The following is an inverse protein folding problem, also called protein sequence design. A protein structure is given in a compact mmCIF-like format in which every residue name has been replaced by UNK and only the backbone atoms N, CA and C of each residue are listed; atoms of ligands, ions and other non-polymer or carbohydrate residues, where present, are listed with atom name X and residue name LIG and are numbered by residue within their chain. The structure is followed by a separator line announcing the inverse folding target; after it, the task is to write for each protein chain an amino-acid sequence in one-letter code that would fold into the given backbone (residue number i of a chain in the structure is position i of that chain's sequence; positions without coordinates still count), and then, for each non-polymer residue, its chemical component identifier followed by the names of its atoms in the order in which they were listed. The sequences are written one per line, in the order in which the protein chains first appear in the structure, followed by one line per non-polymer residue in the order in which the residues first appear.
data_IF_207096305786
#
_entry.id   IF_207096305786
#
_cell.length_a   1.000
_cell.length_b   1.000
_cell.length_c   1.000
_cell.angle_alpha   90.00
_cell.angle_beta   90.00
_cell.angle_gamma   90.00
#
_symmetry.space_group_name_H-M   'P 1'
#
loop_
_entity.id
_entity.type
_entity.pdbx_description
1 polymer ?
#
# COMPACT_ATOMS: atom_id res chain seq x y z
N UNK A 1 3.51 -22.57 -41.41
CA UNK A 1 2.76 -24.36 -40.74
C UNK A 1 1.02 -23.34 -40.43
N UNK A 2 0.69 -24.12 -41.54
CA UNK A 2 -1.23 -23.76 -41.41
C UNK A 2 -1.59 -24.44 -40.14
N UNK A 3 -2.26 -23.13 -39.46
CA UNK A 3 -3.39 -23.46 -38.58
C UNK A 3 -4.34 -23.56 -38.85
N UNK A 4 -5.55 -25.09 -38.63
CA UNK A 4 -6.59 -25.74 -39.28
C UNK A 4 -6.90 -24.94 -37.90
N UNK A 5 -7.63 -23.79 -37.85
CA UNK A 5 -8.59 -23.45 -37.01
C UNK A 5 -10.00 -24.77 -37.17
N UNK A 6 -10.21 -25.41 -36.32
CA UNK A 6 -11.68 -26.13 -36.19
C UNK A 6 -12.60 -25.75 -35.48
N UNK A 7 -13.77 -25.44 -36.48
CA UNK A 7 -14.60 -24.75 -36.25
C UNK A 7 -15.41 -25.72 -35.28
N UNK A 8 -15.43 -25.01 -33.97
CA UNK A 8 -16.49 -25.90 -32.71
C UNK A 8 -18.08 -25.57 -33.01
N UNK A 9 -19.31 -25.76 -33.56
CA UNK A 9 -20.06 -25.95 -33.27
C UNK A 9 -20.47 -25.87 -31.69
N UNK A 10 -20.50 -24.73 -31.09
CA UNK A 10 -20.47 -24.67 -29.92
C UNK A 10 -22.17 -24.51 -29.27
N UNK A 11 -23.03 -24.96 -28.27
CA UNK A 11 -23.95 -24.91 -28.24
C UNK A 11 -24.33 -24.67 -26.73
N UNK A 12 -24.24 -23.03 -26.44
CA UNK A 12 -25.04 -22.74 -25.73
C UNK A 12 -25.55 -23.08 -24.83
N UNK A 13 -25.37 -23.38 -24.55
CA UNK A 13 -26.70 -23.57 -23.28
C UNK A 13 -26.71 -22.61 -22.20
N UNK A 14 -27.10 -21.82 -22.69
CA UNK A 14 -26.39 -21.18 -21.70
C UNK A 14 -26.90 -21.04 -20.50
N UNK A 15 -27.71 -21.72 -20.28
CA UNK A 15 -28.26 -21.71 -19.04
C UNK A 15 -27.51 -22.23 -17.79
N UNK A 16 -26.26 -22.41 -18.19
CA UNK A 16 -25.55 -22.75 -17.18
C UNK A 16 -24.60 -22.62 -17.11
N UNK A 17 -23.97 -21.42 -18.14
CA UNK A 17 -22.63 -21.12 -18.52
C UNK A 17 -21.73 -22.68 -18.59
N UNK A 18 -22.08 -23.00 -19.76
CA UNK A 18 -21.02 -24.52 -20.19
C UNK A 18 -21.39 -24.67 -21.48
N UNK A 19 -20.06 -25.05 -22.08
CA UNK A 19 -19.82 -25.25 -23.31
C UNK A 19 -19.81 -26.71 -23.50
N UNK A 20 -20.73 -27.63 -23.95
CA UNK A 20 -20.44 -28.66 -24.20
C UNK A 20 -20.26 -29.32 -25.81
N UNK A 21 -19.27 -30.07 -25.33
CA UNK A 21 -19.48 -30.85 -27.11
C UNK A 21 -20.09 -32.29 -27.07
N UNK A 22 -21.19 -31.94 -28.51
CA UNK A 22 -22.15 -33.14 -27.85
C UNK A 22 -21.44 -34.72 -28.59
N UNK A 23 -20.15 -34.32 -29.56
CA UNK A 23 -19.25 -35.50 -29.78
C UNK A 23 -18.75 -36.49 -29.02
N UNK A 24 -18.56 -35.92 -28.06
CA UNK A 24 -17.48 -36.66 -26.45
C UNK A 24 -17.74 -36.27 -25.66
N UNK A 25 -19.11 -35.88 -25.20
CA UNK A 25 -19.61 -34.99 -23.89
C UNK A 25 -18.73 -34.25 -23.19
N UNK A 26 -17.41 -33.51 -23.55
CA UNK A 26 -16.57 -32.82 -23.00
C UNK A 26 -17.25 -31.56 -22.71
N UNK A 27 -16.82 -31.13 -21.56
CA UNK A 27 -18.10 -29.77 -20.99
C UNK A 27 -16.43 -28.78 -20.49
N UNK A 28 -16.76 -27.94 -21.11
CA UNK A 28 -16.15 -26.76 -20.01
C UNK A 28 -17.06 -25.54 -19.58
N UNK A 29 -16.25 -25.16 -18.42
CA UNK A 29 -17.09 -24.25 -17.76
C UNK A 29 -16.31 -23.58 -16.53
N UNK A 30 -16.78 -22.59 -15.97
CA UNK A 30 -16.08 -21.10 -15.57
C UNK A 30 -16.40 -22.18 -13.93
N UNK A 31 -15.66 -21.64 -13.26
CA UNK A 31 -15.59 -22.08 -12.04
C UNK A 31 -15.07 -21.28 -10.74
N UNK A 32 -15.67 -21.14 -9.71
CA UNK A 32 -15.30 -20.06 -8.69
C UNK A 32 -13.95 -20.32 -8.15
N UNK A 33 -13.21 -19.09 -8.18
CA UNK A 33 -11.77 -19.45 -7.52
C UNK A 33 -11.78 -19.38 -6.27
N UNK A 34 -11.89 -20.90 -5.89
CA UNK A 34 -11.81 -21.09 -4.19
C UNK A 34 -11.78 -22.69 -4.65
N UNK A 35 -10.53 -22.89 -3.72
CA UNK A 35 -9.86 -24.44 -3.62
C UNK A 35 -10.92 -25.30 -3.26
N UNK A 36 -12.22 -25.30 -2.44
CA UNK A 36 -13.29 -26.07 -1.86
C UNK A 36 -14.15 -26.04 -3.27
N UNK A 37 -14.02 -25.20 -4.19
CA UNK A 37 -14.65 -25.68 -5.29
C UNK A 37 -14.49 -26.70 -6.24
N UNK A 38 -12.86 -26.53 -6.29
CA UNK A 38 -12.17 -27.16 -7.34
C UNK A 38 -11.55 -28.38 -7.04
N UNK A 39 -11.04 -28.75 -5.52
CA UNK A 39 -10.73 -30.33 -5.29
C UNK A 39 -11.96 -31.03 -5.65
N UNK A 40 -11.09 -31.93 -5.44
CA UNK A 40 -11.86 -33.52 -6.60
C UNK A 40 -12.08 -33.19 -7.92
N UNK A 41 -11.68 -32.42 -8.15
CA UNK A 41 -12.05 -32.46 -9.96
C UNK A 41 -10.82 -32.69 -10.82
N UNK A 42 -10.61 -33.77 -12.01
CA UNK A 42 -9.80 -34.20 -12.65
C UNK A 42 -9.69 -33.28 -14.17
N UNK A 43 -9.80 -32.43 -14.38
CA UNK A 43 -9.72 -31.84 -15.52
C UNK A 43 -8.36 -31.99 -16.36
N UNK A 44 -9.20 -32.00 -17.79
CA UNK A 44 -7.77 -32.46 -18.94
C UNK A 44 -7.32 -31.43 -19.50
N UNK A 45 -7.96 -29.88 -19.30
CA UNK A 45 -7.68 -28.43 -19.36
C UNK A 45 -7.86 -27.88 -18.31
N UNK A 46 -6.94 -26.86 -17.97
CA UNK A 46 -7.68 -25.78 -16.75
C UNK A 46 -6.87 -24.69 -17.32
N UNK A 47 -7.53 -23.53 -17.19
CA UNK A 47 -7.35 -22.22 -17.17
C UNK A 47 -7.40 -21.62 -15.96
N UNK A 48 -6.51 -20.76 -15.59
CA UNK A 48 -6.15 -19.76 -14.45
C UNK A 48 -5.72 -18.39 -14.55
N UNK A 49 -7.36 -17.77 -14.76
CA UNK A 49 -6.82 -16.48 -15.53
C UNK A 49 -6.94 -15.38 -14.68
N UNK A 50 -6.51 -14.55 -14.90
CA UNK A 50 -5.99 -13.05 -14.07
C UNK A 50 -5.44 -13.46 -12.65
N UNK A 51 -4.10 -14.70 -12.90
CA UNK A 51 -3.63 -15.27 -11.82
C UNK A 51 -3.46 -14.18 -10.16
N UNK A 52 -2.66 -12.72 -10.80
CA UNK A 52 -2.31 -11.84 -10.02
C UNK A 52 -3.39 -11.58 -8.79
N UNK A 53 -4.27 -12.06 -9.46
CA UNK A 53 -5.78 -11.22 -8.31
C UNK A 53 -5.70 -12.59 -7.42
N UNK A 54 -5.45 -13.75 -7.44
CA UNK A 54 -5.47 -14.55 -6.41
C UNK A 54 -5.22 -14.12 -4.97
N UNK A 55 -5.34 -14.91 -3.99
CA UNK A 55 -4.89 -13.85 -2.58
C UNK A 55 -3.94 -15.31 -2.36
N UNK A 56 -3.97 -16.32 -2.68
CA UNK A 56 -2.86 -17.36 -2.41
C UNK A 56 -2.87 -18.76 -3.52
N UNK A 57 -2.03 -19.54 -3.88
CA UNK A 57 -1.39 -20.78 -4.56
C UNK A 57 -2.55 -21.77 -4.16
N UNK A 58 -3.67 -21.83 -3.28
CA UNK A 58 -4.64 -22.96 -3.16
C UNK A 58 -5.58 -22.94 -4.36
N UNK A 59 -5.75 -22.59 -5.29
CA UNK A 59 -6.75 -22.66 -6.88
C UNK A 59 -5.44 -23.38 -7.30
N UNK A 60 -4.61 -22.87 -7.89
CA UNK A 60 -3.53 -23.28 -8.63
C UNK A 60 -3.19 -24.87 -8.22
N UNK A 61 -2.40 -24.69 -7.27
CA UNK A 61 -2.27 -26.35 -6.72
C UNK A 61 -3.46 -27.04 -6.60
N UNK A 62 -4.56 -26.83 -6.09
CA UNK A 62 -5.97 -27.81 -6.32
C UNK A 62 -5.78 -27.98 -8.46
N UNK A 63 -5.78 -27.34 -8.53
CA UNK A 63 -5.81 -27.69 -10.26
C UNK A 63 -5.04 -28.57 -10.40
N UNK A 64 -3.68 -28.41 -10.26
CA UNK A 64 -2.48 -28.91 -10.79
C UNK A 64 -2.31 -30.36 -9.70
N UNK A 65 -2.75 -30.38 -8.94
CA UNK A 65 -2.96 -31.61 -8.06
C UNK A 65 -4.50 -32.43 -8.48
N UNK A 66 -5.27 -31.98 -9.06
CA UNK A 66 -6.39 -32.56 -9.70
C UNK A 66 -6.21 -33.37 -10.96
N UNK A 67 -4.94 -32.95 -11.71
CA UNK A 67 -4.64 -33.35 -13.42
C UNK A 67 -3.57 -34.51 -12.98
N UNK A 68 -3.29 -34.75 -11.38
CA UNK A 68 -2.35 -36.20 -11.61
C UNK A 68 -2.78 -37.48 -12.17
N UNK A 69 -3.99 -37.68 -12.25
CA UNK A 69 -4.90 -39.15 -13.41
C UNK A 69 -4.90 -38.92 -14.91
N UNK A 70 -4.40 -37.48 -15.07
CA UNK A 70 -4.45 -37.18 -16.65
C UNK A 70 -3.31 -38.19 -17.24
N UNK A 71 -2.98 -38.12 -18.37
CA UNK A 71 -1.54 -38.70 -18.92
C UNK A 71 -1.54 -37.11 -19.82
N UNK A 72 -2.15 -36.05 -19.99
CA UNK A 72 -2.13 -35.18 -21.05
C UNK A 72 -2.65 -33.92 -20.52
N UNK A 73 -2.66 -33.91 -19.06
CA UNK A 73 -3.58 -32.42 -18.66
C UNK A 73 -2.98 -31.41 -18.92
N UNK A 74 -3.20 -30.27 -18.98
CA UNK A 74 -2.69 -29.28 -19.48
C UNK A 74 -3.10 -27.97 -18.19
N UNK A 75 -2.19 -27.31 -17.27
CA UNK A 75 -2.91 -26.04 -16.60
C UNK A 75 -2.09 -24.69 -17.42
N UNK A 76 -2.52 -24.10 -17.80
CA UNK A 76 -2.48 -22.32 -18.53
C UNK A 76 -2.66 -21.69 -17.32
N UNK A 77 -1.85 -21.30 -16.87
CA UNK A 77 -2.24 -19.65 -15.91
C UNK A 77 -1.76 -18.10 -17.10
N UNK A 78 -2.51 -17.59 -16.75
CA UNK A 78 -2.78 -16.28 -17.76
C UNK A 78 -2.71 -14.77 -16.82
N UNK A 79 -2.07 -14.17 -16.87
CA UNK A 79 -2.28 -12.83 -16.05
C UNK A 79 -1.40 -11.68 -16.63
N UNK A 80 -1.79 -10.66 -16.09
CA UNK A 80 -0.93 -9.34 -16.20
C UNK A 80 0.31 -9.46 -14.48
N UNK A 81 1.03 -8.38 -14.79
CA UNK A 81 1.45 -8.09 -13.78
C UNK A 81 0.76 -7.65 -12.54
N UNK A 82 1.31 -7.22 -11.00
CA UNK A 82 0.25 -7.26 -10.37
C UNK A 82 0.98 -6.34 -9.76
N UNK A 83 0.35 -5.84 -8.23
CA UNK A 83 0.72 -4.96 -7.53
C UNK A 83 1.14 -5.37 -6.35
N UNK A 84 0.75 -7.23 -5.70
CA UNK A 84 1.80 -7.49 -4.46
C UNK A 84 2.58 -8.46 -5.10
N UNK A 85 3.60 -7.88 -4.81
CA UNK A 85 5.45 -8.41 -4.67
C UNK A 85 5.21 -9.50 -4.41
N UNK A 86 4.60 -9.68 -3.35
CA UNK A 86 5.04 -10.73 -2.07
C UNK A 86 3.78 -12.27 -2.43
N UNK A 87 3.22 -12.23 -3.95
CA UNK A 87 1.96 -12.94 -4.59
C UNK A 87 2.12 -14.32 -4.87
N UNK A 88 1.43 -15.39 -4.51
CA UNK A 88 1.52 -16.81 -5.02
C UNK A 88 2.07 -16.42 -6.73
N UNK A 89 1.51 -15.73 -7.86
CA UNK A 89 2.02 -15.31 -8.47
C UNK A 89 3.05 -14.69 -9.13
N UNK A 90 3.41 -13.72 -8.27
CA UNK A 90 4.86 -13.00 -8.47
C UNK A 90 5.70 -14.13 -8.15
N UNK A 91 5.74 -15.42 -6.97
CA UNK A 91 6.74 -16.23 -6.60
C UNK A 91 7.04 -17.25 -7.83
N UNK A 92 5.77 -17.79 -8.86
CA UNK A 92 5.62 -18.13 -9.88
C UNK A 92 6.70 -17.10 -11.24
N UNK A 93 5.61 -16.18 -10.66
CA UNK A 93 6.76 -15.33 -12.31
C UNK A 93 8.14 -15.23 -11.88
N UNK A 94 9.05 -15.17 -10.44
CA UNK A 94 10.39 -15.51 -10.88
C UNK A 94 10.89 -16.49 -11.22
N UNK A 95 10.16 -17.40 -10.44
CA UNK A 95 10.66 -19.31 -10.90
C UNK A 95 10.56 -19.03 -12.47
N UNK A 96 9.48 -18.71 -13.03
CA UNK A 96 9.48 -18.43 -14.79
C UNK A 96 10.76 -17.61 -15.92
N UNK A 97 11.00 -16.85 -14.61
CA UNK A 97 11.66 -16.08 -14.90
C UNK A 97 13.28 -16.48 -14.89
N UNK A 98 13.98 -17.43 -14.22
CA UNK A 98 14.69 -17.97 -14.10
C UNK A 98 14.80 -19.21 -14.75
N UNK A 99 14.05 -19.62 -15.46
CA UNK A 99 13.55 -20.55 -16.24
C UNK A 99 14.17 -20.23 -17.89
N UNK A 100 13.67 -19.16 -17.90
CA UNK A 100 14.20 -18.40 -19.05
C UNK A 100 15.23 -17.75 -19.02
N UNK A 101 15.72 -17.45 -18.48
CA UNK A 101 17.52 -16.77 -17.95
C UNK A 101 18.41 -17.72 -18.11
N UNK A 102 17.78 -19.41 -18.05
CA UNK A 102 18.48 -20.60 -17.67
C UNK A 102 19.20 -20.98 -16.71
N UNK A 103 18.82 -20.39 -15.77
CA UNK A 103 19.38 -20.59 -14.28
C UNK A 103 18.47 -21.63 -13.89
N UNK A 104 17.35 -22.18 -13.74
CA UNK A 104 16.87 -23.34 -14.02
C UNK A 104 15.76 -23.95 -15.14
N UNK A 105 16.37 -25.49 -14.81
CA UNK A 105 15.63 -25.90 -15.89
C UNK A 105 13.91 -26.48 -15.46
N UNK A 106 13.10 -26.77 -16.59
CA UNK A 106 12.10 -27.55 -16.34
C UNK A 106 11.28 -27.53 -17.41
N UNK A 107 11.49 -28.66 -18.49
CA UNK A 107 11.36 -28.98 -20.04
C UNK A 107 9.30 -29.48 -19.82
N UNK A 108 8.67 -29.59 -18.72
CA UNK A 108 7.40 -29.52 -18.67
C UNK A 108 6.70 -28.12 -18.59
N UNK A 109 7.32 -26.92 -18.13
CA UNK A 109 6.85 -25.11 -17.88
C UNK A 109 7.24 -25.03 -19.47
N UNK A 110 6.02 -24.35 -20.21
CA UNK A 110 6.54 -23.55 -21.12
C UNK A 110 5.77 -22.18 -20.50
N UNK A 111 6.96 -21.15 -20.83
CA UNK A 111 6.95 -19.69 -20.44
C UNK A 111 7.38 -19.20 -21.20
N UNK A 112 5.79 -18.03 -21.72
CA UNK A 112 5.87 -16.83 -21.95
C UNK A 112 5.85 -15.36 -21.72
N UNK A 113 6.54 -14.54 -21.30
CA UNK A 113 6.48 -13.48 -20.74
C UNK A 113 6.46 -11.89 -21.57
N UNK A 114 6.00 -11.50 -21.62
CA UNK A 114 5.92 -9.54 -22.57
C UNK A 114 6.18 -8.85 -21.30
N UNK A 115 6.76 -8.28 -21.42
CA UNK A 115 7.25 -6.99 -20.28
C UNK A 115 8.49 -5.80 -21.07
N UNK A 116 8.60 -5.07 -19.97
CA UNK A 116 9.99 -4.10 -19.99
C UNK A 116 10.76 -4.38 -19.49
N UNK A 117 11.84 -4.10 -19.69
CA UNK A 117 13.01 -4.78 -18.82
C UNK A 117 13.17 -3.75 -18.15
N UNK A 118 12.92 -2.79 -18.26
CA UNK A 118 13.44 -1.54 -16.99
C UNK A 118 12.25 -0.65 -16.81
N UNK A 119 11.71 0.04 -16.08
CA UNK A 119 10.68 0.79 -15.67
C UNK A 119 10.84 2.56 -16.94
N UNK A 120 12.45 2.81 -16.79
CA UNK A 120 12.53 3.65 -17.64
C UNK A 120 12.65 3.97 -18.90
N UNK A 121 11.93 2.39 -19.90
CA UNK A 121 11.91 2.31 -21.12
C UNK A 121 10.88 2.75 -21.48
N UNK A 122 9.75 2.66 -20.64
CA UNK A 122 8.43 3.68 -20.84
C UNK A 122 8.40 5.10 -21.46
N UNK A 123 9.52 5.76 -21.80
CA UNK A 123 9.66 6.82 -22.33
C UNK A 123 10.10 6.77 -23.68
N UNK A 124 10.24 5.59 -24.32
CA UNK A 124 10.92 5.43 -25.57
C UNK A 124 9.85 4.41 -26.00
N UNK A 125 9.02 5.19 -27.02
CA UNK A 125 7.84 4.21 -27.61
C UNK A 125 8.24 3.15 -28.10
N UNK A 126 9.66 2.63 -28.82
CA UNK A 126 10.59 1.90 -29.38
C UNK A 126 10.19 0.88 -28.57
N UNK A 127 10.51 0.60 -27.49
CA UNK A 127 10.36 -0.08 -26.67
C UNK A 127 8.97 -1.05 -26.09
N UNK A 128 7.82 0.17 -25.92
CA UNK A 128 6.21 -0.45 -25.83
C UNK A 128 6.01 -1.62 -26.26
N UNK A 129 6.98 -2.28 -27.51
CA UNK A 129 6.34 -3.52 -28.18
C UNK A 129 6.81 -4.72 -27.54
N UNK A 130 7.94 -4.72 -26.30
CA UNK A 130 8.44 -5.38 -25.56
C UNK A 130 7.17 -6.06 -24.75
N UNK A 131 6.29 -5.51 -24.33
CA UNK A 131 4.90 -5.50 -23.33
C UNK A 131 3.66 -5.85 -23.87
N UNK A 132 3.71 -5.01 -25.13
CA UNK A 132 2.28 -5.26 -26.36
C UNK A 132 2.71 -5.55 -27.68
N UNK A 133 3.28 -6.85 -27.62
CA UNK A 133 3.74 -6.97 -29.50
C UNK A 133 2.70 -6.82 -30.58
N UNK A 134 1.03 -6.19 -29.83
CA UNK A 134 0.20 -6.16 -30.92
C UNK A 134 0.11 -4.42 -31.08
N UNK A 135 1.09 -4.11 -30.47
CA UNK A 135 0.68 -2.15 -30.77
C UNK A 135 0.94 -2.04 -32.08
N UNK A 136 0.26 -0.67 -32.29
CA UNK A 136 0.31 -0.35 -33.95
C UNK A 136 -1.13 -1.41 -34.48
N UNK A 137 -1.14 -1.90 -34.47
CA UNK A 137 -2.23 -3.14 -35.23
C UNK A 137 -3.46 -3.30 -34.15
N UNK A 138 -3.55 -3.76 -33.21
CA UNK A 138 -4.90 -3.56 -32.29
C UNK A 138 -5.21 -2.19 -31.19
N UNK A 139 -3.80 -1.82 -31.28
CA UNK A 139 -4.08 -0.39 -30.45
C UNK A 139 -3.24 0.12 -31.14
N UNK A 140 -3.30 1.57 -31.14
CA UNK A 140 -2.89 3.05 -32.37
C UNK A 140 -2.08 3.24 -31.31
N UNK A 141 -0.92 3.41 -31.48
CA UNK A 141 0.06 4.32 -30.68
C UNK A 141 -0.11 5.62 -30.16
N UNK A 142 -0.74 6.08 -30.99
CA UNK A 142 -1.41 7.04 -30.00
C UNK A 142 -2.42 7.24 -28.83
N UNK A 143 -3.10 6.53 -29.29
CA UNK A 143 -4.12 5.99 -28.05
C UNK A 143 -3.06 5.41 -26.82
N UNK A 144 -2.19 4.97 -26.69
CA UNK A 144 -1.28 4.01 -26.11
C UNK A 144 -0.69 5.37 -24.93
N UNK A 145 0.06 6.29 -25.97
CA UNK A 145 0.46 7.35 -25.86
C UNK A 145 0.06 8.24 -24.79
N UNK A 146 -1.46 8.58 -24.96
CA UNK A 146 -2.26 9.75 -24.85
C UNK A 146 -2.76 9.14 -23.10
N UNK A 147 -3.22 7.81 -23.01
CA UNK A 147 -3.33 6.87 -21.81
C UNK A 147 -2.16 6.96 -21.10
N UNK A 148 -0.67 6.90 -21.28
CA UNK A 148 0.61 7.24 -20.61
C UNK A 148 0.41 8.62 -19.84
N UNK A 149 0.18 9.75 -20.71
CA UNK A 149 -0.02 10.89 -20.54
C UNK A 149 -0.84 11.01 -19.38
N UNK A 150 -1.56 10.62 -19.42
CA UNK A 150 -3.11 10.41 -18.45
C UNK A 150 -2.40 10.50 -16.80
N UNK A 151 -2.10 8.95 -17.41
CA UNK A 151 -1.79 8.51 -15.94
C UNK A 151 -0.53 8.84 -14.93
N UNK A 152 0.32 9.53 -15.47
CA UNK A 152 1.72 9.96 -14.88
C UNK A 152 0.97 11.39 -14.37
N UNK A 153 -0.25 11.73 -14.16
CA UNK A 153 -0.66 12.78 -13.43
C UNK A 153 -1.44 12.05 -12.56
N UNK A 154 -1.75 11.11 -12.35
CA UNK A 154 -2.51 10.35 -11.54
C UNK A 154 -2.21 8.99 -10.82
N UNK A 155 -1.50 8.93 -9.66
CA UNK A 155 -0.67 7.77 -9.41
C UNK A 155 -1.42 6.52 -9.27
N UNK A 156 -2.59 6.30 -9.03
CA UNK A 156 -3.28 4.64 -8.80
C UNK A 156 -3.79 4.69 -10.90
N UNK A 157 -3.36 5.73 -11.38
CA UNK A 157 -3.35 5.47 -13.32
C UNK A 157 -2.16 4.77 -13.56
N UNK A 158 -1.10 5.43 -12.71
CA UNK A 158 0.19 4.71 -13.02
C UNK A 158 0.49 3.87 -12.50
N UNK A 159 0.49 3.37 -11.25
CA UNK A 159 0.22 1.93 -10.85
C UNK A 159 -0.29 0.94 -12.15
N UNK A 160 -1.76 0.99 -12.21
CA UNK A 160 -2.60 0.30 -13.43
C UNK A 160 -1.69 0.12 -14.65
N UNK A 161 -1.46 1.09 -15.46
CA UNK A 161 -0.78 1.40 -16.20
C UNK A 161 0.63 0.73 -16.27
N UNK A 162 1.68 0.71 -15.81
CA UNK A 162 2.60 0.09 -15.27
C UNK A 162 2.75 -1.60 -15.34
N UNK A 163 1.30 -2.50 -14.53
CA UNK A 163 1.21 -3.74 -14.37
C UNK A 163 0.61 -4.09 -14.97
N UNK A 164 -0.86 -3.49 -16.06
CA UNK A 164 -1.53 -4.29 -17.43
C UNK A 164 -1.44 -3.86 -18.59
N UNK A 165 -0.21 -2.61 -18.76
CA UNK A 165 -0.03 -2.36 -19.64
C UNK A 165 1.59 -2.53 -20.09
N UNK A 166 2.17 -2.41 -19.09
CA UNK A 166 4.13 -2.93 -19.06
C UNK A 166 4.58 -3.81 -18.45
N UNK A 167 3.51 -4.89 -18.10
CA UNK A 167 3.32 -5.67 -17.32
C UNK A 167 4.59 -5.47 -16.21
N UNK A 168 5.10 -4.36 -15.63
CA UNK A 168 6.12 -3.88 -14.60
C UNK A 168 5.52 -4.34 -13.36
N UNK A 169 6.23 -5.26 -12.75
CA UNK A 169 5.48 -5.83 -11.10
C UNK A 169 6.23 -4.52 -10.03
N UNK A 170 4.57 -4.19 -9.92
CA UNK A 170 5.23 -2.88 -8.84
C UNK A 170 4.69 -3.03 -7.32
N UNK A 171 5.57 -2.44 -6.32
CA UNK A 171 5.45 -3.07 -4.94
C UNK A 171 4.09 -2.19 -4.40
N UNK A 172 2.67 -2.87 -4.32
CA UNK A 172 2.11 -2.30 -3.54
C UNK A 172 0.84 -1.36 -3.93
N UNK A 173 -0.23 -1.34 -3.72
CA UNK A 173 -1.20 -0.28 -3.86
C UNK A 173 -0.26 0.86 -3.94
N UNK A 174 -1.58 1.75 -5.22
CA UNK A 174 -1.11 3.31 -4.93
C UNK A 174 0.21 3.94 -3.56
N UNK A 175 0.97 4.15 -3.89
CA UNK A 175 1.23 4.89 -2.62
C UNK A 175 1.05 6.18 -2.41
N UNK A 176 0.45 6.56 -0.84
CA UNK A 176 -0.67 7.83 -0.40
C UNK A 176 -0.50 8.68 -1.32
N UNK A 177 1.11 9.40 -1.33
CA UNK A 177 1.72 10.33 -1.46
C UNK A 177 2.34 10.33 -3.12
N UNK A 178 2.43 11.14 -3.91
CA UNK A 178 3.24 11.67 -4.88
C UNK A 178 4.68 11.04 -4.93
N UNK A 179 5.13 11.01 -5.75
CA UNK A 179 6.89 10.63 -5.76
C UNK A 179 7.61 12.05 -6.26
N UNK A 180 8.23 12.14 -4.68
CA UNK A 180 8.67 13.30 -4.08
C UNK A 180 8.05 14.24 -3.42
N UNK A 181 7.16 14.67 -3.34
CA UNK A 181 6.48 15.30 -2.62
C UNK A 181 6.44 15.27 -1.26
N UNK A 182 6.76 14.13 -0.18
CA UNK A 182 7.44 13.78 1.00
C UNK A 182 8.49 14.87 1.26
N UNK A 183 9.71 14.59 0.33
CA UNK A 183 10.96 15.34 0.33
C UNK A 183 11.01 16.70 0.36
N UNK A 184 9.83 17.09 -0.60
CA UNK A 184 10.20 18.36 -0.78
C UNK A 184 9.34 19.57 0.27
N UNK A 185 9.40 18.53 1.41
CA UNK A 185 8.59 19.18 2.66
C UNK A 185 10.05 19.39 3.89
N UNK A 186 11.01 18.59 3.23
CA UNK A 186 12.33 18.90 4.40
C UNK A 186 12.78 19.82 4.79
N UNK A 187 12.79 20.56 5.65
CA UNK A 187 13.45 21.73 6.25
C UNK A 187 14.17 21.40 7.53
N UNK A 188 15.36 22.58 7.43
CA UNK A 188 16.21 23.14 8.37
C UNK A 188 15.45 23.12 9.64
N UNK A 189 15.60 22.68 10.91
CA UNK A 189 14.93 23.17 12.02
C UNK A 189 15.04 22.07 13.29
N UNK A 190 15.53 22.27 14.31
CA UNK A 190 15.74 21.82 15.08
C UNK A 190 14.65 21.72 16.90
N UNK A 191 14.56 20.85 17.59
CA UNK A 191 13.81 21.17 18.45
C UNK A 191 13.59 21.88 19.68
N UNK A 192 15.13 22.89 19.28
CA UNK A 192 15.13 23.76 20.38
C UNK A 192 14.57 25.22 19.58
N UNK A 193 14.08 25.29 18.31
CA UNK A 193 13.43 26.20 17.53
C UNK A 193 12.36 25.90 17.94
N UNK A 194 11.53 25.01 18.64
CA UNK A 194 10.11 24.92 19.16
C UNK A 194 10.31 24.63 20.41
N UNK A 195 10.95 24.78 21.42
CA UNK A 195 10.71 25.24 22.78
C UNK A 195 9.26 25.77 23.31
N UNK A 196 8.39 25.45 24.19
CA UNK A 196 7.37 26.17 24.50
C UNK A 196 6.39 26.14 23.96
N UNK A 197 6.46 26.12 22.49
CA UNK A 197 5.69 26.20 21.30
C UNK A 197 4.29 24.98 22.26
N UNK A 198 3.20 25.55 21.65
CA UNK A 198 2.24 24.28 21.55
C UNK A 198 2.40 23.31 20.36
N UNK A 199 1.84 22.28 20.51
CA UNK A 199 1.61 21.20 20.03
C UNK A 199 0.99 20.10 20.76
N UNK A 200 0.45 18.80 19.43
CA UNK A 200 -0.10 18.30 19.35
C UNK A 200 0.33 16.87 18.89
N UNK A 201 0.01 15.80 19.78
CA UNK A 201 0.87 14.34 20.30
C UNK A 201 -0.44 13.28 19.91
N UNK A 202 0.39 12.17 18.95
CA UNK A 202 -0.30 10.88 18.31
C UNK A 202 0.33 10.63 18.77
N UNK A 203 -0.24 9.28 19.09
CA UNK A 203 0.40 7.90 19.84
C UNK A 203 0.14 6.37 19.17
N UNK A 204 0.61 5.67 18.24
CA UNK A 204 0.07 4.45 17.63
C UNK A 204 1.15 3.63 18.20
N UNK A 205 0.25 2.86 19.29
CA UNK A 205 1.37 1.83 20.15
C UNK A 205 1.17 0.31 19.47
N UNK A 206 2.21 -0.28 19.72
CA UNK A 206 2.34 -1.55 19.47
C UNK A 206 1.67 -2.38 20.31
N UNK A 207 1.45 -3.53 20.28
CA UNK A 207 0.93 -4.31 21.89
C UNK A 207 1.98 -4.94 22.46
N UNK A 208 3.01 -5.21 21.42
CA UNK A 208 4.39 -6.40 21.87
C UNK A 208 5.57 -5.97 21.32
N UNK A 209 5.63 -6.52 20.10
CA UNK A 209 7.11 -6.58 19.60
C UNK A 209 7.27 -5.58 18.49
N UNK A 210 6.77 -4.70 18.14
CA UNK A 210 6.48 -3.94 16.94
C UNK A 210 6.87 -2.53 17.24
N UNK A 211 7.19 -1.76 16.10
CA UNK A 211 7.33 0.04 15.97
C UNK A 211 6.26 0.48 16.44
N UNK A 212 6.54 1.53 17.96
CA UNK A 212 5.57 2.42 18.15
C UNK A 212 6.28 3.42 18.32
N UNK A 213 5.48 4.53 17.50
CA UNK A 213 5.74 6.08 17.39
C UNK A 213 4.73 7.01 17.96
N UNK A 214 5.05 7.78 18.58
CA UNK A 214 5.09 9.53 18.73
C UNK A 214 5.28 10.42 17.77
N UNK A 215 4.29 11.06 17.34
CA UNK A 215 4.39 12.35 16.37
C UNK A 215 3.88 13.87 16.91
N UNK A 216 4.63 14.71 17.18
CA UNK A 216 4.35 15.89 17.38
C UNK A 216 3.91 16.94 16.52
N UNK A 217 2.49 17.52 16.20
CA UNK A 217 2.41 18.22 15.46
C UNK A 217 2.32 19.77 15.86
N UNK A 218 3.02 20.84 15.60
CA UNK A 218 3.49 21.78 15.95
C UNK A 218 2.96 23.14 15.26
N UNK A 219 2.13 23.97 14.94
CA UNK A 219 1.09 24.64 14.38
C UNK A 219 2.23 26.03 14.41
N UNK A 220 2.57 26.84 12.67
CA UNK A 220 3.18 27.46 12.40
C UNK A 220 2.36 28.25 11.28
N UNK A 221 1.58 29.09 12.02
CA UNK A 221 0.82 30.04 11.36
C UNK A 221 -0.09 29.10 10.47
N UNK A 222 0.22 28.71 8.92
CA UNK A 222 -0.24 28.08 8.04
C UNK A 222 -0.06 26.67 7.33
N UNK A 223 1.31 26.10 8.28
CA UNK A 223 2.35 25.43 8.22
C UNK A 223 2.11 24.29 9.48
N UNK A 224 2.42 23.35 9.35
CA UNK A 224 2.98 22.71 10.75
C UNK A 224 4.19 22.34 10.80
N UNK A 225 5.15 21.78 11.59
CA UNK A 225 6.26 21.29 11.83
C UNK A 225 6.32 20.40 12.32
N UNK A 226 6.57 18.60 12.19
CA UNK A 226 6.71 17.77 12.97
C UNK A 226 8.12 17.02 13.49
N UNK A 227 7.36 16.53 14.97
CA UNK A 227 8.95 16.20 15.69
C UNK A 227 8.25 14.52 16.19
N UNK A 228 9.24 13.64 15.86
CA UNK A 228 9.00 12.15 16.53
C UNK A 228 9.90 11.65 16.92
N UNK A 229 9.35 11.07 17.47
CA UNK A 229 10.55 9.64 18.34
C UNK A 229 9.39 7.77 18.18
N UNK A 230 10.47 7.39 17.61
CA UNK A 230 10.42 5.73 17.33
C UNK A 230 10.80 5.08 18.70
N UNK A 231 10.10 3.98 19.00
CA UNK A 231 10.85 3.23 19.74
C UNK A 231 10.55 1.58 19.36
N UNK A 232 11.45 0.38 19.08
CA UNK A 232 11.61 -0.85 19.43
C UNK A 232 11.96 -1.81 20.27
N UNK A 233 11.66 -2.53 20.37
CA UNK A 233 11.81 -3.56 21.34
C UNK A 233 13.79 -3.92 20.93
N UNK A 234 14.71 -4.02 21.80
CA UNK A 234 16.28 -4.17 21.50
C UNK A 234 15.66 -5.77 21.28
N UNK A 235 15.24 -7.05 21.30
CA UNK A 235 15.11 -8.13 20.34
C UNK A 235 14.95 -8.12 19.51
N UNK A 236 14.06 -6.92 18.86
CA UNK A 236 14.31 -6.95 16.67
C UNK A 236 15.15 -6.32 16.09
N UNK A 237 16.11 -5.84 16.94
CA UNK A 237 17.60 -5.51 16.59
C UNK A 237 18.64 -6.80 16.50
N UNK A 238 18.06 -7.86 17.06
CA UNK A 238 18.54 -9.15 16.88
C UNK A 238 18.25 -10.29 16.33
N UNK A 239 16.82 -10.44 16.26
CA UNK A 239 16.06 -10.95 15.85
C UNK A 239 16.14 -11.83 13.66
N UNK A 240 16.45 -12.97 14.05
CA UNK A 240 17.17 -13.45 12.45
C UNK A 240 15.66 -13.39 11.40
N UNK A 241 14.57 -13.50 12.42
CA UNK A 241 13.53 -13.80 10.82
C UNK A 241 12.87 -11.75 10.61
N UNK A 242 13.35 -10.81 11.84
CA UNK A 242 13.35 -9.50 11.14
C UNK A 242 13.69 -8.91 10.08
N UNK A 243 13.24 -8.77 8.82
CA UNK A 243 13.98 -8.55 7.27
C UNK A 243 14.03 -6.85 7.74
N UNK A 244 14.28 -6.43 8.72
CA UNK A 244 14.28 -4.86 8.56
C UNK A 244 15.23 -4.79 9.94
N UNK A 245 15.99 -5.86 10.27
CA UNK A 245 17.06 -5.39 11.75
C UNK A 245 18.05 -4.94 11.29
N UNK A 246 18.68 -4.93 9.98
CA UNK A 246 20.05 -3.97 9.93
C UNK A 246 19.18 -2.57 9.46
N UNK A 247 18.30 -2.18 8.47
CA UNK A 247 18.25 -0.76 8.91
C UNK A 247 18.04 -0.22 9.86
N UNK A 248 17.00 -1.25 11.16
CA UNK A 248 16.75 -1.07 12.19
C UNK A 248 17.89 -0.16 13.43
N UNK A 249 19.10 -1.50 13.50
CA UNK A 249 20.35 -1.00 14.14
C UNK A 249 20.86 0.23 13.36
N UNK A 250 20.69 0.61 12.12
CA UNK A 250 21.16 2.21 11.90
C UNK A 250 20.90 2.80 12.25
N UNK A 251 19.43 2.66 11.93
CA UNK A 251 18.46 4.33 12.89
C UNK A 251 18.80 4.59 14.16
N UNK A 252 18.84 2.93 15.22
CA UNK A 252 19.28 3.41 16.25
C UNK A 252 20.68 3.97 17.05
N UNK A 253 21.91 3.65 15.93
CA UNK A 253 23.01 3.66 15.84
C UNK A 253 23.07 5.80 15.53
N UNK A 254 22.04 5.99 14.56
CA UNK A 254 22.11 7.39 14.04
C UNK A 254 20.70 8.46 15.16
N UNK A 255 20.49 7.68 16.25
CA UNK A 255 19.76 8.62 16.95
C UNK A 255 18.19 8.31 16.70
N UNK A 256 17.64 8.06 15.81
CA UNK A 256 16.33 8.32 15.00
C UNK A 256 15.28 6.90 15.51
N UNK A 257 15.57 5.78 16.57
CA UNK A 257 15.02 4.88 16.87
C UNK A 257 15.34 4.10 17.96
N UNK A 258 14.54 4.53 19.25
CA UNK A 258 14.90 4.24 20.36
C UNK A 258 14.97 2.62 20.82
N UNK A 259 15.46 2.18 20.95
CA UNK A 259 15.65 0.67 21.71
C UNK A 259 15.03 0.70 22.98
N UNK A 260 14.47 -0.01 23.77
CA UNK A 260 13.77 -0.84 24.69
C UNK A 260 13.82 -1.62 25.32
N UNK A 261 14.54 -2.29 26.08
CA UNK A 261 15.07 -2.89 26.86
C UNK A 261 14.10 -4.01 26.94
N UNK A 262 14.35 -5.46 26.76
CA UNK A 262 13.93 -6.61 26.40
C UNK A 262 13.37 -7.11 24.80
N UNK A 263 12.34 -7.65 25.11
CA UNK A 263 11.46 -7.91 23.93
C UNK A 263 10.09 -7.56 23.71
N UNK A 264 9.76 -6.77 24.38
CA UNK A 264 8.30 -5.85 24.68
C UNK A 264 8.79 -4.28 24.64
N UNK A 265 7.65 -3.75 23.95
CA UNK A 265 8.07 -2.23 24.66
C UNK A 265 7.85 -1.84 25.56
N UNK A 266 8.62 -1.02 26.21
CA UNK A 266 8.60 -0.67 27.51
C UNK A 266 7.70 1.09 27.67
N UNK A 267 6.01 0.43 28.32
CA UNK A 267 5.86 1.83 27.95
C UNK A 267 5.90 3.18 29.56
N UNK A 268 6.72 2.52 30.51
CA UNK A 268 7.28 3.17 31.44
C UNK A 268 7.99 4.15 30.62
N UNK A 269 9.17 3.78 29.62
CA UNK A 269 10.00 4.53 29.21
C UNK A 269 9.42 5.46 28.57
N UNK A 270 8.36 5.18 27.43
CA UNK A 270 7.45 6.12 26.61
C UNK A 270 7.01 7.32 27.25
N UNK A 271 6.19 6.95 28.68
CA UNK A 271 5.83 7.76 29.11
C UNK A 271 6.48 9.05 29.84
N UNK A 272 7.59 8.44 30.38
CA UNK A 272 8.81 9.58 31.10
C UNK A 272 9.48 10.50 30.10
N UNK A 273 9.61 9.53 28.63
CA UNK A 273 9.84 10.80 27.48
C UNK A 273 8.94 11.90 27.06
N UNK A 274 7.57 11.00 26.92
CA UNK A 274 6.21 12.29 26.83
C UNK A 274 6.50 13.46 28.09
N UNK A 275 6.57 12.68 29.40
CA UNK A 275 6.76 13.53 30.82
C UNK A 275 7.59 14.66 30.28
N UNK A 276 8.98 14.31 29.62
CA UNK A 276 10.35 15.39 29.80
C UNK A 276 9.93 15.91 28.46
N UNK A 277 9.08 15.71 27.40
CA UNK A 277 8.78 16.62 26.19
C UNK A 277 7.43 17.31 26.57
N UNK A 278 6.92 17.23 27.48
CA UNK A 278 5.81 18.05 28.38
C UNK A 278 6.46 19.12 29.16
N UNK A 279 7.95 19.40 29.47
CA UNK A 279 8.50 20.38 30.05
C UNK A 279 9.16 20.99 29.35
N UNK A 280 9.21 20.50 27.93
CA UNK A 280 9.66 21.73 26.83
C UNK A 280 8.94 22.16 25.79
N UNK A 281 7.88 21.23 25.93
CA UNK A 281 6.65 21.97 24.88
C UNK A 281 5.44 22.02 25.37
N UNK A 282 4.59 22.94 24.46
CA UNK A 282 3.10 22.68 25.49
C UNK A 282 1.78 21.83 25.27
N UNK A 283 2.03 20.43 25.30
CA UNK A 283 1.32 19.60 24.69
C UNK A 283 -0.11 19.95 25.46
N UNK A 284 -0.55 20.07 24.33
CA UNK A 284 -2.70 20.56 24.10
C UNK A 284 -3.33 19.81 24.63
N UNK A 285 -2.98 18.47 24.02
CA UNK A 285 -4.20 17.34 23.18
C UNK A 285 -3.18 16.37 23.07
N UNK A 286 -3.73 14.88 23.35
CA UNK A 286 -2.52 13.57 22.86
C UNK A 286 -4.00 12.60 22.50
N UNK A 287 -3.95 12.27 21.56
CA UNK A 287 -4.87 11.67 20.34
C UNK A 287 -4.15 10.40 20.59
N UNK A 288 -4.52 9.34 21.14
CA UNK A 288 -4.36 7.90 20.92
C UNK A 288 -5.33 6.41 21.01
N UNK A 289 -5.07 5.61 20.37
CA UNK A 289 -6.09 4.26 20.25
C UNK A 289 -6.38 3.93 21.42
N UNK A 290 -7.68 3.75 21.38
CA UNK A 290 -8.25 3.57 22.70
C UNK A 290 -7.86 1.61 23.09
N UNK A 291 -7.22 1.38 22.63
CA UNK A 291 -7.43 0.00 22.27
C UNK A 291 -6.34 -0.76 23.13
N UNK A 292 -5.19 0.33 22.89
CA UNK A 292 -3.70 -0.18 22.99
C UNK A 292 -3.02 0.12 24.95
N UNK A 293 -3.60 0.81 25.52
CA UNK A 293 -2.90 1.55 26.82
C UNK A 293 -3.76 1.72 27.56
N UNK A 294 -4.62 1.49 27.67
CA UNK A 294 -5.24 1.86 29.50
C UNK A 294 -4.53 3.05 30.36
N UNK A 295 -3.61 1.64 30.90
CA UNK A 295 -2.74 2.58 31.89
C UNK A 295 -1.87 3.75 31.54
N UNK A 296 -1.29 3.73 29.99
CA UNK A 296 -0.25 4.54 29.90
C UNK A 296 -1.20 6.16 29.72
N UNK A 297 -2.30 5.78 29.47
CA UNK A 297 -3.12 6.65 29.30
C UNK A 297 -3.63 7.54 30.87
N UNK A 298 -3.94 6.37 31.78
CA UNK A 298 -4.55 6.92 33.30
C UNK A 298 -2.78 7.56 33.58
N UNK A 299 -1.89 7.22 33.36
CA UNK A 299 -0.49 7.72 33.95
C UNK A 299 -0.47 9.05 33.45
N UNK A 300 -1.03 9.41 32.25
CA UNK A 300 -0.71 10.82 31.19
C UNK A 300 -1.90 11.85 32.24
N UNK A 301 -2.43 10.90 32.03
CA UNK A 301 -4.03 12.34 32.58
C UNK A 301 -3.57 12.47 34.27
N UNK A 302 -3.20 11.43 34.77
CA UNK A 302 -3.00 12.10 36.54
C UNK A 302 -1.51 12.94 36.48
N UNK A 303 -0.76 13.19 35.52
CA UNK A 303 0.00 13.65 35.05
C UNK A 303 -0.34 15.28 35.10
N UNK A 304 -1.30 15.25 34.65
CA UNK A 304 -2.04 16.48 34.33
C UNK A 304 -1.96 17.15 32.47
N UNK A 305 -2.27 15.73 31.48
CA UNK A 305 -1.87 15.99 30.57
C UNK A 305 -3.65 15.91 29.82
N UNK A 306 -3.88 16.37 28.80
CA UNK A 306 -4.71 16.15 28.02
C UNK A 306 -5.15 14.85 27.55
N UNK A 307 -5.75 14.22 26.92
CA UNK A 307 -5.61 12.72 26.59
C UNK A 307 -7.05 12.33 26.03
N UNK A 308 -7.09 12.53 24.96
CA UNK A 308 -8.13 12.02 23.87
C UNK A 308 -8.47 10.79 23.04
N UNK A 309 -9.18 10.23 23.19
CA UNK A 309 -9.48 8.63 21.92
C UNK A 309 -9.47 9.32 20.49
N UNK A 310 -9.02 8.95 19.64
CA UNK A 310 -8.35 8.60 18.47
C UNK A 310 -9.08 7.44 17.52
N UNK A 311 -9.81 6.82 17.79
CA UNK A 311 -10.47 5.71 16.74
C UNK A 311 -10.10 5.45 15.23
N UNK A 312 -8.93 4.62 15.30
CA UNK A 312 -8.42 4.12 14.14
C UNK A 312 -9.63 3.80 12.77
N UNK A 313 -10.42 4.65 12.52
CA UNK A 313 -11.72 4.53 11.54
C UNK A 313 -11.81 5.19 9.97
N UNK A 314 -12.87 5.14 9.30
CA UNK A 314 -12.85 5.99 8.13
C UNK A 314 -13.08 6.91 8.53
N UNK A 315 -14.23 7.25 9.06
CA UNK A 315 -14.88 8.36 9.78
C UNK A 315 -13.74 9.48 10.38
N UNK A 316 -12.82 8.81 11.02
CA UNK A 316 -11.74 9.92 11.69
C UNK A 316 -10.51 9.97 10.88
N UNK A 317 -9.99 9.15 10.32
CA UNK A 317 -8.76 8.95 9.52
C UNK A 317 -9.24 9.53 8.26
N UNK A 318 -10.16 9.30 7.16
CA UNK A 318 -10.80 9.97 5.81
C UNK A 318 -10.37 11.35 5.92
N UNK A 319 -10.97 12.30 6.54
CA UNK A 319 -10.44 13.72 6.41
C UNK A 319 -9.37 14.38 6.85
N UNK A 320 -8.58 13.75 7.73
CA UNK A 320 -7.39 13.71 8.54
C UNK A 320 -6.55 13.73 7.27
N UNK A 321 -6.44 12.18 6.59
CA UNK A 321 -5.52 11.95 5.52
C UNK A 321 -5.41 12.40 4.46
N UNK A 322 -6.50 13.11 4.03
CA UNK A 322 -7.10 13.89 2.54
C UNK A 322 -6.37 14.68 3.09
N UNK A 323 -6.77 15.99 3.93
CA UNK A 323 -6.13 16.89 4.19
C UNK A 323 -4.61 17.05 4.89
N UNK A 324 -4.27 15.97 5.01
CA UNK A 324 -2.66 15.67 5.13
C UNK A 324 -1.88 15.81 3.74
N UNK A 325 -2.83 15.08 2.77
CA UNK A 325 -1.85 15.08 1.59
C UNK A 325 -2.31 15.98 0.90
N UNK A 326 -2.89 16.87 0.79
CA UNK A 326 -3.22 18.60 0.18
C UNK A 326 -1.96 19.16 0.87
N UNK A 327 -1.94 19.24 1.84
CA UNK A 327 -0.96 20.06 2.96
C UNK A 327 0.35 19.56 2.36
N UNK A 328 0.96 18.63 2.45
CA UNK A 328 2.09 18.01 1.72
C UNK A 328 2.02 18.41 0.29
N UNK A 329 1.26 18.18 -0.42
CA UNK A 329 1.30 18.60 -1.81
C UNK A 329 2.04 20.00 -2.28
N UNK A 330 1.45 20.98 -1.31
CA UNK A 330 1.64 22.56 -0.64
C UNK A 330 2.59 22.62 -0.43
N UNK A 331 3.23 22.06 0.23
CA UNK A 331 4.53 22.30 1.16
C UNK A 331 4.54 23.06 2.15
N UNK A 332 3.33 22.73 2.87
CA UNK A 332 2.39 23.25 4.30
C UNK A 332 2.90 22.23 5.61
N UNK A 333 3.41 21.31 5.04
CA UNK A 333 3.50 20.36 6.78
C UNK A 333 5.15 19.71 6.27
N UNK A 334 6.02 20.63 7.62
CA UNK A 334 7.23 20.52 7.29
C UNK A 334 7.89 19.60 8.21
N UNK A 335 9.32 18.95 7.70
CA UNK A 335 9.52 17.58 8.76
C UNK A 335 11.35 18.21 8.61
N UNK A 336 11.67 17.56 9.24
CA UNK A 336 13.42 17.69 9.83
C UNK A 336 14.20 16.45 9.22
N UNK A 337 13.91 15.58 8.32
CA UNK A 337 14.73 14.26 7.54
C UNK A 337 14.24 13.53 8.47
N UNK A 338 13.34 13.13 9.27
CA UNK A 338 13.11 11.85 9.99
C UNK A 338 13.16 10.99 8.71
N UNK A 339 14.10 9.52 8.52
CA UNK A 339 14.29 8.40 7.79
C UNK A 339 13.11 7.33 7.97
N UNK A 340 12.81 7.42 9.63
CA UNK A 340 11.87 6.33 10.16
C UNK A 340 10.48 6.80 9.36
N UNK A 341 10.61 8.17 9.83
CA UNK A 341 8.51 8.52 9.00
C UNK A 341 8.44 8.43 7.77
N UNK A 342 9.83 9.09 7.07
CA UNK A 342 9.77 8.72 5.85
C UNK A 342 9.75 7.39 5.11
N UNK A 343 10.36 6.44 5.55
CA UNK A 343 10.42 5.06 4.96
C UNK A 343 8.82 5.02 5.73
N UNK A 344 7.93 5.18 6.64
CA UNK A 344 6.82 4.76 6.89
C UNK A 344 6.13 5.12 5.92
N UNK A 345 5.78 6.31 5.41
CA UNK A 345 4.85 6.85 4.24
C UNK A 345 5.26 6.77 3.23
N UNK A 346 6.41 5.82 2.60
CA UNK A 346 6.19 5.06 1.48
C UNK A 346 6.05 3.60 1.72
N UNK A 347 5.61 3.52 2.70
CA UNK A 347 4.82 1.61 2.90
C UNK A 347 3.08 2.03 3.23
N UNK A 348 2.66 3.70 2.98
CA UNK A 348 1.25 3.39 3.23
C UNK A 348 0.29 3.21 2.03
N UNK A 349 -0.44 2.46 2.55
CA UNK A 349 -1.62 1.48 1.73
C UNK A 349 -2.78 2.43 1.92
N UNK A 350 -3.24 3.04 1.61
CA UNK A 350 -4.77 3.81 1.44
C UNK A 350 -6.07 2.28 1.21
N UNK A 351 -6.54 1.93 2.25
CA UNK A 351 -8.08 1.31 1.71
C UNK A 351 -9.12 2.19 1.55
N UNK A 352 -9.69 2.10 0.80
CA UNK A 352 -11.31 2.67 0.41
C UNK A 352 -12.76 1.97 1.18
N UNK A 353 -13.35 2.31 1.18
CA UNK A 353 -14.66 1.73 1.82
C UNK A 353 -15.58 2.79 0.52
N UNK A 354 -16.98 1.97 0.39
CA UNK A 354 -17.98 2.31 -0.46
C UNK A 354 -18.16 3.84 -0.32
N UNK A 355 -18.13 4.75 0.29
CA UNK A 355 -18.46 6.01 0.51
C UNK A 355 -17.27 6.83 0.12
N UNK A 356 -16.24 6.35 -0.14
CA UNK A 356 -14.62 6.51 -0.96
C UNK A 356 -14.19 7.85 0.25
N UNK A 357 -14.27 7.01 1.78
CA UNK A 357 -13.27 7.49 2.46
C UNK A 357 -12.32 6.42 2.84
N UNK A 358 -11.11 7.14 2.87
CA UNK A 358 -9.30 6.59 3.07
C UNK A 358 -9.15 6.36 4.50
N UNK A 359 -8.58 5.25 4.88
CA UNK A 359 -8.01 5.06 5.95
C UNK A 359 -6.24 4.40 5.74
N UNK A 360 -5.62 4.64 6.40
CA UNK A 360 -3.95 3.85 6.43
C UNK A 360 -4.40 2.32 6.63
N UNK A 361 -4.08 1.00 5.57
CA UNK A 361 -4.51 -0.33 5.89
C UNK A 361 -2.87 -1.05 6.11
N UNK A 362 -2.64 -1.14 7.95
CA UNK A 362 -1.26 -1.91 7.89
C UNK A 362 -1.43 -2.83 7.66
N UNK A 363 -2.60 -4.08 7.55
CA UNK A 363 -2.52 -5.68 6.82
C UNK A 363 -1.92 -5.37 5.35
N UNK A 364 -2.00 -4.29 4.98
CA UNK A 364 -1.70 -4.16 3.14
C UNK A 364 -0.34 -3.65 3.08
N UNK A 365 -0.09 -2.69 3.92
CA UNK A 365 1.21 -2.22 3.75
C UNK A 365 2.61 -3.82 3.60
N UNK A 366 3.62 -3.55 2.93
CA UNK A 366 4.48 -4.15 2.99
C UNK A 366 5.50 -4.42 3.94
N UNK A 367 5.10 -3.25 5.33
CA UNK A 367 6.62 -2.58 6.22
C UNK A 367 5.33 -2.18 7.25
N UNK A 368 5.99 -1.90 8.01
CA UNK A 368 5.31 -1.25 9.42
C UNK A 368 5.11 0.34 8.92
N UNK A 369 4.19 0.87 9.18
CA UNK A 369 3.71 2.11 9.16
C UNK A 369 3.18 3.19 10.12
N UNK A 370 3.27 2.49 11.77
CA UNK A 370 3.46 3.34 12.64
C UNK A 370 3.72 4.64 12.83
N UNK A 371 4.95 4.87 12.42
CA UNK A 371 5.24 6.18 12.28
C UNK A 371 4.28 7.11 11.32
N UNK A 372 3.95 6.89 10.14
CA UNK A 372 2.64 7.56 9.31
C UNK A 372 1.26 7.11 9.86
N UNK A 373 0.72 6.67 10.99
CA UNK A 373 -0.09 6.67 11.55
C UNK A 373 -0.03 7.48 12.96
N UNK A 374 1.27 7.81 13.35
CA UNK A 374 0.99 8.26 14.88
C UNK A 374 1.07 10.15 13.89
N UNK A 375 1.75 9.96 12.68
CA UNK A 375 1.70 11.71 12.44
C UNK A 375 0.00 11.79 11.79
N UNK A 376 -0.35 11.07 11.26
CA UNK A 376 -1.68 11.41 11.04
C UNK A 376 -2.61 11.36 12.14
N UNK A 377 -2.69 10.76 13.33
CA UNK A 377 -2.98 10.70 14.94
C UNK A 377 -2.89 12.32 15.17
N UNK A 378 -1.28 12.47 15.05
CA UNK A 378 -1.21 14.06 15.82
C UNK A 378 -1.50 15.41 14.80
N UNK A 379 -1.61 15.05 13.77
CA UNK A 379 -2.58 15.95 13.09
C UNK A 379 -4.00 15.75 12.92
N UNK A 380 -4.71 14.99 13.19
CA UNK A 380 -6.19 14.48 12.89
C UNK A 380 -6.47 15.58 14.69
N UNK A 381 -5.42 15.30 15.79
CA UNK A 381 -5.93 15.62 16.98
C UNK A 381 -5.58 17.46 16.89
N UNK A 382 -4.44 18.00 16.11
CA UNK A 382 -4.39 19.40 15.72
C UNK A 382 -6.01 19.83 15.56
N UNK A 383 -6.27 19.22 14.25
CA UNK A 383 -7.53 19.68 13.89
C UNK A 383 -8.99 19.61 14.45
N UNK A 384 -8.59 18.27 15.84
CA UNK A 384 -9.79 18.69 16.68
C UNK A 384 -10.04 20.06 17.18
N UNK A 385 -9.11 20.97 17.61
CA UNK A 385 -8.88 22.19 18.12
C UNK A 385 -9.71 23.50 17.42
N UNK A 386 -8.78 23.04 16.01
CA UNK A 386 -9.12 23.81 15.32
C UNK A 386 -9.89 24.22 13.88
N UNK A 387 -10.68 22.84 14.13
CA UNK A 387 -11.31 22.61 13.08
C UNK A 387 -10.91 22.76 11.44
N UNK A 388 -11.73 23.45 10.32
CA UNK A 388 -11.51 23.72 9.29
C UNK A 388 -10.46 24.48 8.46
N UNK A 389 -9.77 25.51 9.99
CA UNK A 389 -9.25 26.26 9.75
C UNK A 389 -8.12 26.21 8.81
N UNK A 390 -7.51 25.37 8.68
CA UNK A 390 -6.35 25.04 7.57
C UNK A 390 -7.13 25.06 6.60
N UNK A 391 -8.41 24.85 6.00
CA UNK A 391 -9.02 25.11 4.47
C UNK A 391 -9.15 26.60 4.72
N UNK A 392 -8.85 27.79 5.02
CA UNK A 392 -9.38 28.88 4.50
C UNK A 392 -9.29 28.44 2.70
N UNK A 393 -10.06 27.78 2.56
CA UNK A 393 -10.33 27.70 0.92
C UNK A 393 -10.21 29.35 0.34
N UNK A 394 -8.91 29.39 -0.92
CA UNK A 394 -8.94 31.10 -1.08
C UNK A 394 -10.28 31.39 -1.28
N UNK A 395 -10.75 32.26 -1.97
CA UNK A 395 -12.05 32.74 -2.42
C UNK A 395 -12.53 32.34 -3.51
N UNK A 396 -11.33 31.98 -4.92
CA UNK A 396 -12.01 31.55 -6.03
C UNK A 396 -11.96 30.12 -5.75
N UNK A 397 -11.70 29.37 -4.60
CA UNK A 397 -12.13 27.85 -4.56
C UNK A 397 -13.59 28.03 -3.97
N UNK A 398 -13.67 28.67 -3.05
CA UNK A 398 -15.12 28.62 -2.68
C UNK A 398 -16.47 29.43 -3.98
N UNK A 399 -15.69 29.71 -4.81
CA UNK A 399 -16.58 30.25 -5.29
C UNK A 399 -16.68 29.32 -6.62
N UNK A 400 -15.44 28.53 -6.97
CA UNK A 400 -15.45 26.96 -7.68
C UNK A 400 -16.83 26.35 -6.91
N UNK A 401 -16.49 25.57 -5.85
CA UNK A 401 -17.39 25.02 -4.95
C UNK A 401 -19.15 25.65 -5.00
N UNK A 402 -19.21 26.36 -4.97
CA UNK A 402 -20.74 27.34 -4.97
C UNK A 402 -21.05 27.14 -6.62
N UNK A 403 -20.04 27.05 -7.35
CA UNK A 403 -21.18 27.21 -8.87
C UNK A 403 -21.09 25.29 -9.42
N UNK A 404 -20.46 24.74 -8.29
CA UNK A 404 -20.39 22.86 -8.71
C UNK A 404 -21.86 22.84 -7.52
N UNK A 405 -22.13 23.60 -6.53
CA UNK A 405 -23.25 23.13 -5.97
C UNK A 405 -24.34 23.25 -6.39
N UNK A 406 -24.22 24.23 -7.34
CA UNK A 406 -26.02 25.13 -8.08
C UNK A 406 -26.05 24.20 -9.16
N UNK A 407 -25.62 23.34 -9.36
CA UNK A 407 -26.12 22.22 -10.48
C UNK A 407 -26.72 21.04 -10.15
N UNK A 408 -28.13 21.59 -9.76
CA UNK A 408 -29.18 20.55 -9.97
C UNK A 408 -29.32 19.39 -10.36
N UNK A 409 -29.07 18.39 -10.52
CA UNK A 409 -29.21 16.65 -11.29
C UNK A 409 -30.83 16.71 -11.08
#
# INVERSE_FOLDING_TARGET
MRVKCAYFRLYXXXXQHKLINPKNNSIMRPLAAKSSTIEGTNPSLAIVDEYHLHTDNSVYSALELGQGARPEGLLFAITTAGSNVISACKHHYDYCAQILEGNEQNDSLFVLIFELDEENEIDKQENWIKANPNIGKSIPYLDFENTIKKARGIPSEWVEMLTKRFNVWCQGTTPWLGEGNWAQCERQYTESDLLHQDCYLGLDLSSTNDLTSLCYTFPQGKKVRLVTRHYIPEFQLNNVANKNRAMYRNWVRSGWLIATEGDCIDYDKIRDDILKDAQRFNIKMIGFDVWNATHLRTQLQAAGLEVEPFPQTYQRFSPVAKSAEVLINRQMIEHHGDPVLTWALSNVVMETDANANIKPNKKKAANKIDPAVAFLMSFGTYQLEYGDLIFELSDEHKHALEQFNGIDL
#
